data_IF_880108188514
#
_entry.id   IF_880108188514
#
_cell.length_a   1.000
_cell.length_b   1.000
_cell.length_c   1.000
_cell.angle_alpha   90.00
_cell.angle_beta   90.00
_cell.angle_gamma   90.00
#
_symmetry.space_group_name_H-M   'P 1'
#
loop_
_entity.id
_entity.type
_entity.pdbx_description
1 polymer ?
#
# COMPACT_ATOMS: atom_id res chain seq x y z
N UNK A 1 -60.32 -55.99 5.62
CA UNK A 1 -59.71 -54.91 4.35
C UNK A 1 -59.88 -53.24 4.16
N UNK A 2 -60.61 -52.72 5.25
CA UNK A 2 -60.70 -51.04 5.34
C UNK A 2 -59.13 -50.94 5.54
N UNK A 3 -58.88 -51.53 7.43
CA UNK A 3 -57.94 -50.86 8.39
C UNK A 3 -56.69 -50.81 7.39
N UNK A 4 -56.65 -51.67 6.63
CA UNK A 4 -55.06 -51.80 5.90
C UNK A 4 -54.91 -51.10 4.83
N UNK A 5 -56.12 -50.65 4.20
CA UNK A 5 -56.04 -49.69 3.16
C UNK A 5 -55.97 -48.66 3.61
N UNK A 6 -56.63 -47.92 5.13
CA UNK A 6 -56.58 -46.72 5.46
C UNK A 6 -55.27 -46.43 5.72
N UNK A 7 -54.36 -47.23 6.38
CA UNK A 7 -53.15 -47.01 6.70
C UNK A 7 -52.19 -46.93 5.72
N UNK A 8 -52.52 -47.83 4.58
CA UNK A 8 -51.11 -47.63 2.80
C UNK A 8 -51.71 -46.20 2.81
N UNK A 9 -53.13 -45.59 2.40
CA UNK A 9 -53.20 -44.52 2.21
C UNK A 9 -52.63 -43.22 3.08
N UNK A 10 -52.22 -43.03 3.69
CA UNK A 10 -51.85 -42.59 5.32
C UNK A 10 -50.47 -42.27 5.53
N UNK A 11 -49.42 -43.65 5.04
CA UNK A 11 -48.68 -43.92 4.75
C UNK A 11 -47.70 -43.21 3.65
N UNK A 12 -48.62 -43.25 2.53
CA UNK A 12 -48.97 -42.54 1.04
C UNK A 12 -48.70 -41.15 1.07
N UNK A 13 -49.79 -40.49 1.62
CA UNK A 13 -50.05 -39.33 2.10
C UNK A 13 -48.76 -38.61 3.24
N UNK A 14 -48.28 -39.29 3.91
CA UNK A 14 -47.47 -38.48 4.51
C UNK A 14 -46.13 -38.51 3.52
N UNK A 15 -45.57 -39.80 2.96
CA UNK A 15 -44.34 -39.95 2.00
C UNK A 15 -44.11 -39.05 1.07
N UNK A 16 -45.82 -38.90 0.86
CA UNK A 16 -45.66 -37.66 -0.70
C UNK A 16 -45.33 -36.49 0.07
N UNK A 17 -46.21 -35.88 1.16
CA UNK A 17 -46.07 -34.92 2.11
C UNK A 17 -44.54 -34.14 2.63
N UNK A 18 -43.76 -35.25 2.62
CA UNK A 18 -42.25 -35.23 3.56
C UNK A 18 -41.70 -35.00 2.38
N UNK A 19 -41.71 -35.97 1.10
CA UNK A 19 -41.05 -36.03 -0.78
C UNK A 19 -41.64 -34.68 -0.98
N UNK A 20 -42.58 -34.13 -1.03
CA UNK A 20 -42.65 -32.58 -1.64
C UNK A 20 -41.43 -31.63 -0.98
N UNK A 21 -41.60 -31.29 0.09
CA UNK A 21 -40.56 -30.34 0.52
C UNK A 21 -39.27 -30.75 0.59
N UNK A 22 -39.04 -32.11 0.45
CA UNK A 22 -37.52 -32.00 0.33
C UNK A 22 -37.16 -31.69 -0.97
N UNK A 23 -37.97 -31.91 -1.99
CA UNK A 23 -37.80 -31.57 -3.54
C UNK A 23 -38.10 -29.98 -3.50
N UNK A 24 -39.03 -29.32 -3.13
CA UNK A 24 -38.72 -27.88 -3.31
C UNK A 24 -37.67 -27.48 -2.72
N UNK A 25 -36.86 -27.89 -1.95
CA UNK A 25 -35.71 -27.16 -0.90
C UNK A 25 -34.40 -27.87 -1.64
N UNK A 26 -34.56 -28.71 -2.79
CA UNK A 26 -33.54 -29.00 -3.69
C UNK A 26 -33.47 -28.36 -4.86
N UNK A 27 -34.74 -28.37 -4.96
CA UNK A 27 -35.18 -27.22 -6.72
C UNK A 27 -33.90 -25.76 -6.02
N UNK A 28 -34.86 -25.25 -5.21
CA UNK A 28 -34.13 -24.06 -4.80
C UNK A 28 -32.88 -23.79 -4.45
N UNK A 29 -32.05 -24.54 -4.00
CA UNK A 29 -30.72 -24.95 -3.98
C UNK A 29 -30.00 -24.75 -5.08
N UNK A 30 -30.94 -25.82 -6.01
CA UNK A 30 -30.18 -26.08 -7.27
C UNK A 30 -30.40 -24.56 -8.30
N UNK A 31 -31.48 -23.48 -8.02
CA UNK A 31 -31.60 -22.22 -8.92
C UNK A 31 -31.09 -21.25 -8.21
N UNK A 32 -30.47 -21.45 -6.95
CA UNK A 32 -29.49 -20.59 -6.49
C UNK A 32 -28.10 -20.49 -6.81
N UNK A 33 -27.53 -21.68 -6.84
CA UNK A 33 -26.72 -22.25 -7.99
C UNK A 33 -26.23 -21.95 -9.22
N UNK A 34 -27.35 -22.40 -9.77
CA UNK A 34 -27.55 -22.18 -11.15
C UNK A 34 -27.48 -20.08 -11.68
N UNK A 35 -28.19 -19.73 -10.30
CA UNK A 35 -27.53 -18.33 -10.46
C UNK A 35 -26.43 -17.76 -10.34
N UNK A 36 -25.82 -18.52 -9.04
CA UNK A 36 -24.66 -18.02 -8.96
C UNK A 36 -23.49 -18.25 -10.27
N UNK A 37 -23.61 -19.52 -10.71
CA UNK A 37 -22.83 -19.47 -11.91
C UNK A 37 -22.87 -18.90 -12.73
N UNK A 38 -24.05 -18.70 -13.34
CA UNK A 38 -24.39 -17.56 -14.45
C UNK A 38 -24.07 -16.06 -13.87
N UNK A 39 -24.17 -15.34 -12.70
CA UNK A 39 -23.38 -14.41 -12.47
C UNK A 39 -21.84 -14.02 -12.03
N UNK A 40 -21.47 -15.46 -11.78
CA UNK A 40 -19.86 -15.74 -12.40
C UNK A 40 -19.64 -15.67 -13.62
N UNK A 41 -19.95 -16.29 -14.67
CA UNK A 41 -20.09 -16.20 -16.03
C UNK A 41 -20.06 -15.13 -16.70
N UNK A 42 -21.42 -14.14 -16.13
CA UNK A 42 -21.45 -12.97 -16.00
C UNK A 42 -20.28 -11.73 -16.14
N UNK A 43 -19.88 -12.17 -14.78
CA UNK A 43 -18.58 -11.22 -14.39
C UNK A 43 -17.05 -11.41 -15.22
N UNK A 44 -17.24 -12.53 -15.37
CA UNK A 44 -15.88 -13.03 -16.20
C UNK A 44 -16.09 -12.35 -17.93
N UNK A 45 -17.94 -11.89 -18.06
CA UNK A 45 -17.55 -11.61 -19.50
C UNK A 45 -17.56 -10.04 -19.58
N UNK A 46 -18.36 -9.62 -18.06
CA UNK A 46 -18.18 -8.25 -17.74
C UNK A 46 -16.23 -7.86 -17.83
N UNK A 47 -15.63 -8.52 -17.00
CA UNK A 47 -14.12 -8.16 -17.26
C UNK A 47 -13.46 -8.10 -18.98
N UNK A 48 -13.67 -8.78 -19.23
CA UNK A 48 -13.32 -9.14 -20.70
C UNK A 48 -13.97 -7.16 -21.26
N UNK A 49 -15.20 -7.25 -20.89
CA UNK A 49 -16.15 -5.84 -22.00
C UNK A 49 -14.67 -4.66 -21.51
N UNK A 50 -15.07 -4.47 -19.82
CA UNK A 50 -13.79 -3.45 -18.77
C UNK A 50 -12.94 -3.78 -19.40
N UNK A 51 -12.47 -4.40 -19.46
CA UNK A 51 -10.86 -4.47 -19.45
C UNK A 51 -10.14 -4.03 -20.73
N UNK A 52 -11.17 -4.26 -21.98
CA UNK A 52 -11.30 -3.80 -23.30
C UNK A 52 -10.66 -5.07 -24.23
N UNK A 53 -11.04 -6.31 -23.83
CA UNK A 53 -10.58 -7.08 -24.44
C UNK A 53 -11.98 -7.73 -25.64
N UNK A 54 -12.87 -7.07 -25.19
CA UNK A 54 -14.34 -7.34 -26.45
C UNK A 54 -14.89 -6.10 -26.52
N UNK A 55 -15.37 -5.80 -27.59
CA UNK A 55 -16.46 -4.98 -27.63
C UNK A 55 -18.09 -5.23 -27.45
N UNK A 56 -18.38 -6.33 -27.03
CA UNK A 56 -19.86 -6.88 -26.52
C UNK A 56 -19.76 -8.42 -26.36
N UNK A 57 -20.05 -8.86 -25.44
CA UNK A 57 -20.22 -9.92 -24.83
C UNK A 57 -22.31 -10.15 -24.20
N UNK A 58 -22.52 -11.52 -24.52
CA UNK A 58 -23.27 -11.74 -24.61
C UNK A 58 -23.66 -13.35 -23.60
N UNK A 59 -24.36 -13.31 -22.46
CA UNK A 59 -24.34 -14.27 -21.46
C UNK A 59 -25.84 -14.83 -21.49
N UNK A 60 -25.91 -16.14 -21.15
CA UNK A 60 -27.27 -16.82 -21.26
C UNK A 60 -27.29 -17.01 -19.61
N UNK A 61 -28.21 -15.92 -19.12
CA UNK A 61 -28.41 -16.17 -17.54
C UNK A 61 -29.17 -17.34 -17.43
N UNK A 62 -29.95 -17.99 -18.03
CA UNK A 62 -30.91 -19.57 -18.28
C UNK A 62 -32.52 -19.19 -17.73
N UNK A 63 -32.85 -20.19 -17.47
CA UNK A 63 -34.12 -19.64 -17.04
C UNK A 63 -34.58 -19.50 -15.31
N UNK A 64 -35.19 -19.03 -14.99
CA UNK A 64 -35.31 -18.81 -13.58
C UNK A 64 -36.68 -18.34 -13.14
N UNK A 65 -36.74 -18.33 -12.17
CA UNK A 65 -38.06 -17.80 -11.50
C UNK A 65 -37.84 -16.63 -10.75
N UNK A 66 -36.75 -16.40 -10.86
CA UNK A 66 -36.54 -15.08 -10.31
C UNK A 66 -36.13 -13.78 -11.17
N UNK A 67 -36.21 -12.80 -10.70
CA UNK A 67 -35.75 -11.38 -11.90
C UNK A 67 -34.05 -11.07 -11.61
N UNK A 68 -33.81 -10.36 -12.91
CA UNK A 68 -32.58 -9.27 -13.07
C UNK A 68 -33.00 -8.14 -13.17
N UNK A 69 -32.45 -7.43 -12.62
CA UNK A 69 -32.20 -6.01 -12.98
C UNK A 69 -30.79 -5.38 -13.19
N UNK A 70 -30.37 -3.84 -13.78
CA UNK A 70 -29.68 -3.14 -13.46
C UNK A 70 -29.64 -2.21 -12.61
N UNK A 71 -29.15 -2.01 -11.68
CA UNK A 71 -29.44 -0.82 -10.74
C UNK A 71 -27.68 0.23 -10.85
N UNK A 72 -27.76 1.18 -11.96
CA UNK A 72 -26.92 2.11 -11.68
C UNK A 72 -26.28 3.02 -10.83
N UNK A 73 -27.19 3.33 -9.55
CA UNK A 73 -26.95 3.80 -8.81
C UNK A 73 -26.85 3.14 -7.58
N UNK A 74 -26.45 2.10 -7.83
CA UNK A 74 -26.23 0.52 -6.45
C UNK A 74 -24.73 0.78 -6.35
N UNK A 75 -24.56 1.23 -4.76
CA UNK A 75 -22.65 1.48 -4.39
C UNK A 75 -22.03 2.32 -5.06
N UNK A 76 -21.03 3.32 -3.99
CA UNK A 76 -20.52 4.14 -4.41
C UNK A 76 -18.53 3.82 -3.95
N UNK A 77 -17.60 4.03 -4.82
CA UNK A 77 -16.07 4.10 -4.24
C UNK A 77 -15.78 5.36 -4.15
N UNK A 78 -14.88 5.46 -3.24
CA UNK A 78 -13.46 6.56 -2.90
C UNK A 78 -12.63 6.15 -2.82
N UNK A 79 -11.78 6.90 -3.97
CA UNK A 79 -10.48 6.49 -3.63
C UNK A 79 -9.51 7.96 -2.94
N UNK A 80 -9.13 7.88 -1.44
CA UNK A 80 -8.56 9.22 -1.34
C UNK A 80 -6.74 8.52 -1.53
N UNK A 81 -5.99 9.30 -1.52
CA UNK A 81 -4.38 9.71 -1.40
C UNK A 81 -4.78 10.52 -0.42
N UNK A 82 -4.42 9.82 1.19
CA UNK A 82 -4.27 10.29 2.44
C UNK A 82 -3.23 10.80 2.95
N UNK A 83 -2.75 11.83 3.07
CA UNK A 83 -1.45 12.58 3.33
C UNK A 83 -0.32 12.62 2.30
N UNK A 84 -1.19 13.33 1.49
CA UNK A 84 -0.44 13.41 0.01
C UNK A 84 0.85 14.36 -0.35
N UNK A 85 0.82 15.13 0.76
CA UNK A 85 1.73 16.30 0.73
C UNK A 85 3.03 16.37 1.69
N UNK A 86 2.86 15.96 2.22
CA UNK A 86 3.17 15.69 3.91
C UNK A 86 2.94 17.06 5.14
N UNK A 87 1.50 17.74 4.29
CA UNK A 87 0.90 18.46 5.49
C UNK A 87 0.76 17.74 6.94
N UNK A 88 0.06 18.64 7.89
CA UNK A 88 -0.47 18.24 8.79
C UNK A 88 -1.81 19.24 8.49
N UNK A 89 -3.05 18.59 8.59
CA UNK A 89 -4.19 18.98 8.50
C UNK A 89 -4.77 19.14 10.14
N UNK A 90 -6.39 19.51 10.32
CA UNK A 90 -6.12 19.50 11.81
C UNK A 90 -6.81 18.83 12.44
N UNK A 91 -7.77 17.47 11.32
CA UNK A 91 -8.71 16.55 11.60
C UNK A 91 -8.48 15.11 11.36
N UNK A 92 -6.62 14.69 11.35
CA UNK A 92 -6.69 13.32 11.54
C UNK A 92 -7.44 12.21 11.38
N UNK A 93 -7.93 12.25 9.34
CA UNK A 93 -8.53 11.68 9.05
C UNK A 93 -8.28 11.32 7.70
N UNK A 94 -9.33 10.92 6.49
CA UNK A 94 -8.75 10.22 5.30
C UNK A 94 -9.61 11.11 4.46
N UNK A 95 -10.30 12.30 4.75
CA UNK A 95 -11.56 12.50 3.89
C UNK A 95 -11.29 14.19 3.14
N UNK A 96 -10.91 14.52 2.43
CA UNK A 96 -10.44 15.57 1.23
C UNK A 96 -11.38 16.32 1.52
N UNK A 97 -11.78 17.52 2.22
CA UNK A 97 -12.39 18.91 2.76
C UNK A 97 -12.31 19.55 2.01
N UNK A 98 -11.38 20.07 1.19
CA UNK A 98 -10.98 21.16 0.29
C UNK A 98 -9.61 21.59 0.72
N UNK A 99 -9.79 23.01 0.24
CA UNK A 99 -8.59 24.06 0.20
C UNK A 99 -7.61 23.96 0.95
N UNK A 100 -6.34 22.83 1.18
CA UNK A 100 -5.47 23.10 2.82
C UNK A 100 -5.54 22.01 3.52
N UNK A 101 -6.56 21.22 2.75
CA UNK A 101 -5.72 19.64 3.46
C UNK A 101 -4.87 19.20 2.79
N UNK A 102 -4.14 18.36 3.96
CA UNK A 102 -3.69 17.07 3.20
C UNK A 102 -3.77 15.58 2.55
N UNK A 103 -4.65 15.54 2.38
CA UNK A 103 -5.38 14.37 1.63
C UNK A 103 -5.88 15.14 0.06
N UNK A 104 -5.89 13.96 -0.57
CA UNK A 104 -6.21 14.67 -1.81
C UNK A 104 -7.45 12.98 -2.90
N UNK A 105 -8.12 13.36 -2.97
CA UNK A 105 -9.31 12.76 -3.69
C UNK A 105 -9.13 12.00 -5.17
N UNK A 106 -8.79 11.21 -5.02
CA UNK A 106 -7.90 10.85 -6.50
C UNK A 106 -9.45 9.86 -7.51
N UNK A 107 -10.31 9.54 -7.14
CA UNK A 107 -11.38 9.25 -7.56
C UNK A 107 -12.67 8.87 -6.20
N UNK A 108 -13.81 9.38 -7.54
CA UNK A 108 -15.06 8.64 -6.52
C UNK A 108 -16.11 8.89 -8.01
N UNK A 109 -16.70 7.89 -7.32
CA UNK A 109 -17.68 7.24 -8.57
C UNK A 109 -19.12 6.09 -8.25
N UNK A 110 -19.78 6.31 -8.89
CA UNK A 110 -21.14 4.81 -8.66
C UNK A 110 -20.33 3.85 -9.42
N UNK A 111 -20.39 2.43 -8.49
CA UNK A 111 -20.47 1.12 -8.84
C UNK A 111 -21.39 0.75 -10.16
N UNK A 112 -22.71 0.93 -9.17
CA UNK A 112 -23.44 0.32 -10.12
C UNK A 112 -23.75 -1.37 -9.90
N UNK A 113 -24.72 -1.84 -10.10
CA UNK A 113 -25.04 -3.07 -10.23
C UNK A 113 -25.65 -4.13 -10.90
N UNK A 114 -25.22 -5.24 -11.15
CA UNK A 114 -26.43 -6.23 -12.00
C UNK A 114 -27.09 -7.35 -10.52
N UNK A 115 -28.15 -6.96 -10.48
CA UNK A 115 -28.94 -8.13 -9.56
C UNK A 115 -29.73 -8.98 -10.13
N UNK A 116 -29.76 -10.32 -9.37
CA UNK A 116 -30.66 -11.41 -9.38
C UNK A 116 -31.17 -12.08 -8.11
N UNK A 117 -32.53 -11.30 -8.10
CA UNK A 117 -33.19 -11.10 -7.03
C UNK A 117 -34.38 -12.42 -7.45
N UNK A 118 -34.51 -13.85 -5.87
CA UNK A 118 -35.95 -14.17 -5.78
C UNK A 118 -36.49 -14.16 -4.73
N UNK A 119 -37.14 -15.36 -3.57
CA UNK A 119 -37.93 -15.07 -2.60
C UNK A 119 -36.92 -14.52 -1.47
N UNK A 120 -35.98 -15.41 -1.51
CA UNK A 120 -35.27 -16.01 -0.45
C UNK A 120 -33.54 -15.69 -0.78
N UNK A 121 -33.01 -14.98 -1.66
CA UNK A 121 -31.77 -14.45 -2.51
C UNK A 121 -32.02 -13.79 -2.97
N UNK A 122 -30.54 -13.06 -2.79
CA UNK A 122 -29.94 -11.64 -3.36
C UNK A 122 -29.01 -12.34 -4.27
N UNK A 123 -28.31 -11.92 -5.28
CA UNK A 123 -26.78 -12.35 -5.79
C UNK A 123 -26.86 -11.20 -6.50
N UNK A 124 -25.95 -10.71 -6.62
CA UNK A 124 -25.11 -8.85 -7.39
C UNK A 124 -23.91 -9.20 -8.11
N UNK A 125 -24.01 -8.45 -9.10
CA UNK A 125 -22.24 -8.65 -9.81
C UNK A 125 -22.03 -6.44 -9.20
N UNK A 126 -21.13 -6.36 -8.93
CA UNK A 126 -21.24 -4.96 -8.74
C UNK A 126 -19.12 -4.75 -8.33
N UNK A 127 -18.73 -3.53 -8.95
CA UNK A 127 -17.25 -3.82 -8.28
C UNK A 127 -16.22 -4.38 -9.26
N UNK A 128 -17.39 -5.25 -10.07
CA UNK A 128 -15.96 -6.33 -10.87
C UNK A 128 -16.30 -7.68 -9.95
N UNK A 129 -17.01 -7.96 -8.79
CA UNK A 129 -17.04 -8.47 -7.64
C UNK A 129 -18.78 -9.38 -7.73
N UNK A 130 -18.83 -10.55 -7.45
CA UNK A 130 -19.94 -11.36 -7.21
C UNK A 130 -20.43 -11.41 -5.97
N UNK A 131 -21.03 -10.86 -5.05
CA UNK A 131 -22.03 -10.80 -3.91
C UNK A 131 -23.25 -11.92 -3.31
N UNK A 132 -23.45 -12.39 -2.54
CA UNK A 132 -24.50 -13.15 -2.33
C UNK A 132 -24.76 -12.33 -0.80
N UNK A 133 -25.82 -12.11 -0.81
CA UNK A 133 -26.59 -11.79 0.27
C UNK A 133 -27.51 -12.67 1.01
N UNK A 134 -27.78 -12.67 2.09
CA UNK A 134 -28.15 -13.72 3.59
C UNK A 134 -29.50 -13.10 3.82
N UNK A 135 -30.53 -13.54 3.42
CA UNK A 135 -31.50 -13.83 4.28
C UNK A 135 -31.97 -12.95 5.79
N UNK A 136 -30.88 -13.51 6.75
CA UNK A 136 -30.03 -13.02 7.93
C UNK A 136 -29.66 -11.68 7.86
N UNK A 137 -29.78 -10.98 6.72
CA UNK A 137 -28.76 -9.85 6.63
C UNK A 137 -26.85 -10.33 6.39
N UNK A 138 -26.40 -9.23 5.52
CA UNK A 138 -25.18 -8.98 5.35
C UNK A 138 -24.75 -10.01 4.20
N UNK A 139 -23.71 -10.12 3.74
CA UNK A 139 -23.18 -10.46 2.55
C UNK A 139 -21.87 -11.53 2.40
N UNK A 140 -21.95 -12.46 1.01
CA UNK A 140 -20.23 -13.20 0.75
C UNK A 140 -20.13 -13.12 -0.25
N UNK A 141 -18.86 -13.34 -0.45
CA UNK A 141 -17.93 -12.74 -1.38
C UNK A 141 -18.34 -14.27 -2.04
N UNK A 142 -18.14 -14.52 -3.60
CA UNK A 142 -18.53 -15.63 -4.31
C UNK A 142 -17.39 -15.78 -5.21
N UNK A 143 -17.86 -14.50 -6.24
CA UNK A 143 -16.60 -14.08 -7.19
C UNK A 143 -15.39 -12.56 -6.62
N UNK A 144 -14.36 -12.63 -6.85
CA UNK A 144 -13.61 -11.71 -5.73
C UNK A 144 -13.89 -10.99 -7.01
N UNK A 145 -13.59 -9.04 -7.13
CA UNK A 145 -13.30 -8.08 -7.42
C UNK A 145 -11.71 -8.21 -8.49
N UNK A 146 -11.49 -7.59 -9.66
CA UNK A 146 -9.84 -7.76 -10.09
C UNK A 146 -8.76 -6.48 -9.36
N UNK A 147 -9.17 -6.71 -8.14
CA UNK A 147 -8.11 -5.54 -7.53
C UNK A 147 -6.81 -6.48 -6.79
N UNK A 148 -5.94 -6.16 -7.33
CA UNK A 148 -4.82 -6.98 -7.47
C UNK A 148 -3.22 -6.13 -6.62
N UNK A 149 -3.30 -6.55 -5.39
CA UNK A 149 -1.91 -6.01 -5.06
C UNK A 149 -0.94 -7.31 -5.30
N UNK A 150 0.43 -6.63 -6.17
CA UNK A 150 1.34 -6.88 -5.83
C UNK A 150 2.69 -6.79 -5.99
N UNK A 151 3.94 -7.10 -5.06
CA UNK A 151 5.07 -6.11 -4.78
C UNK A 151 4.80 -4.79 -4.75
N UNK A 152 4.35 -4.09 -3.84
CA UNK A 152 3.61 -2.99 -3.92
C UNK A 152 3.38 -1.92 -5.26
N UNK A 153 2.99 -2.77 -6.48
CA UNK A 153 1.34 -2.22 -7.14
C UNK A 153 0.56 -2.75 -6.66
N UNK A 154 -0.47 -1.74 -6.43
CA UNK A 154 -2.08 -1.89 -6.49
C UNK A 154 -2.32 -1.44 -7.70
N UNK A 155 -3.80 -2.72 -8.48
CA UNK A 155 -4.27 -2.37 -9.75
C UNK A 155 -5.52 -2.81 -9.03
N UNK A 156 -6.35 -1.40 -9.27
CA UNK A 156 -7.57 -1.74 -9.46
C UNK A 156 -8.92 -1.28 -10.59
N UNK A 157 -9.46 -1.84 -11.46
CA UNK A 157 -9.82 -1.76 -12.58
C UNK A 157 -11.06 -1.77 -11.54
N UNK A 158 -11.85 -0.56 -11.55
CA UNK A 158 -12.93 -0.12 -11.44
C UNK A 158 -14.08 -0.60 -12.12
N UNK A 159 -15.30 -1.26 -12.26
CA UNK A 159 -16.20 -1.97 -13.24
C UNK A 159 -17.42 -1.39 -13.08
N UNK A 160 -17.99 0.13 -13.51
CA UNK A 160 -18.80 1.00 -13.33
C UNK A 160 -20.38 0.03 -14.19
N UNK A 161 -21.29 -0.18 -13.65
CA UNK A 161 -22.33 -0.61 -14.41
C UNK A 161 -23.51 0.45 -14.48
N UNK A 162 -23.80 0.78 -16.06
CA UNK A 162 -24.85 1.38 -15.98
C UNK A 162 -26.21 0.58 -16.66
N UNK A 163 -27.23 1.20 -17.04
CA UNK A 163 -28.18 0.47 -17.87
C UNK A 163 -27.75 0.88 -18.99
N UNK A 164 -27.75 -0.20 -19.97
CA UNK A 164 -27.89 0.21 -21.47
C UNK A 164 -29.59 0.60 -22.37
N UNK A 165 -29.35 0.18 -22.94
CA UNK A 165 -30.21 1.23 -24.23
C UNK A 165 -32.03 0.42 -24.45
N UNK A 166 -31.54 -1.20 -23.95
CA UNK A 166 -32.72 -2.11 -24.35
C UNK A 166 -33.39 -2.17 -22.52
N UNK A 167 -33.67 -3.33 -21.92
CA UNK A 167 -34.55 -3.19 -21.18
C UNK A 167 -33.43 -3.55 -19.86
N UNK A 168 -33.45 -2.93 -18.82
CA UNK A 168 -32.79 -3.12 -17.38
C UNK A 168 -33.35 -4.01 -16.31
N UNK A 169 -34.38 -4.63 -16.76
CA UNK A 169 -35.52 -5.56 -16.02
C UNK A 169 -35.80 -6.79 -16.72
N UNK A 170 -35.87 -7.99 -16.27
CA UNK A 170 -36.27 -9.17 -17.07
C UNK A 170 -36.56 -9.99 -16.34
N UNK A 171 -37.47 -11.08 -15.81
CA UNK A 171 -37.96 -11.98 -15.29
C UNK A 171 -37.78 -13.32 -16.62
N UNK A 172 -37.47 -14.67 -15.62
CA UNK A 172 -37.63 -15.69 -16.54
C UNK A 172 -36.36 -15.89 -17.34
N UNK A 173 -36.21 -16.47 -18.50
CA UNK A 173 -35.29 -16.86 -19.34
C UNK A 173 -34.60 -15.46 -19.80
N UNK A 174 -33.73 -15.21 -19.56
CA UNK A 174 -32.58 -13.81 -19.72
C UNK A 174 -31.53 -13.93 -20.64
N UNK A 175 -31.07 -12.87 -21.44
CA UNK A 175 -29.52 -13.07 -21.88
C UNK A 175 -29.37 -11.59 -22.04
N UNK A 176 -27.92 -11.52 -20.60
CA UNK A 176 -27.74 -10.50 -20.59
C UNK A 176 -26.58 -10.18 -21.42
N UNK A 177 -26.56 -8.64 -21.87
CA UNK A 177 -25.48 -8.52 -23.04
C UNK A 177 -25.09 -6.83 -22.53
N UNK A 178 -23.14 -7.17 -22.48
CA UNK A 178 -22.68 -6.34 -21.87
C UNK A 178 -21.59 -5.55 -22.89
N UNK A 179 -21.84 -4.10 -23.12
CA UNK A 179 -21.09 -3.57 -24.24
C UNK A 179 -20.18 -2.23 -23.09
N UNK A 180 -19.32 -1.86 -23.90
CA UNK A 180 -18.67 -0.78 -23.71
C UNK A 180 -19.51 0.70 -23.26
N UNK A 181 -19.34 1.78 -21.80
CA UNK A 181 -20.01 2.83 -22.48
C UNK A 181 -19.66 3.54 -23.42
N UNK A 182 -20.39 4.73 -24.12
CA UNK A 182 -19.88 5.32 -24.66
C UNK A 182 -18.19 6.91 -24.86
N UNK A 183 -18.09 6.97 -23.08
CA UNK A 183 -16.99 7.61 -22.17
C UNK A 183 -16.14 6.61 -21.95
N UNK A 184 -15.84 5.41 -22.51
CA UNK A 184 -15.09 4.25 -22.22
C UNK A 184 -13.82 4.82 -21.95
N UNK A 185 -13.35 3.90 -20.61
CA UNK A 185 -11.68 3.72 -20.01
C UNK A 185 -11.41 5.54 -19.82
N UNK A 186 -11.35 5.44 -18.55
CA UNK A 186 -10.56 6.71 -17.93
C UNK A 186 -9.75 6.14 -17.58
N UNK A 187 -7.89 6.54 -17.50
CA UNK A 187 -7.05 6.66 -16.41
C UNK A 187 -7.07 7.23 -15.64
N UNK A 188 -7.47 6.97 -14.21
CA UNK A 188 -7.72 7.87 -13.25
C UNK A 188 -6.59 8.19 -12.88
N UNK A 189 -5.56 7.06 -12.43
CA UNK A 189 -4.12 7.10 -12.27
C UNK A 189 -3.29 6.38 -13.02
N UNK A 190 -2.27 6.69 -13.02
CA UNK A 190 -1.40 7.58 -13.37
C UNK A 190 -2.06 8.89 -14.23
N UNK A 191 -2.80 9.88 -14.06
CA UNK A 191 -2.98 10.67 -14.84
C UNK A 191 -1.91 12.13 -15.23
N UNK A 192 -0.76 12.18 -14.59
CA UNK A 192 0.14 12.95 -15.48
C UNK A 192 1.27 12.53 -16.45
N UNK A 193 1.11 13.30 -17.16
CA UNK A 193 2.17 12.79 -18.42
C UNK A 193 3.51 12.26 -18.92
N UNK A 194 3.82 12.62 -17.36
CA UNK A 194 5.39 11.35 -17.11
C UNK A 194 4.86 10.18 -16.82
N UNK A 195 4.71 8.82 -16.86
CA UNK A 195 4.39 7.78 -16.49
C UNK A 195 5.58 7.53 -15.33
N UNK A 196 5.87 8.39 -14.47
CA UNK A 196 5.82 8.13 -13.08
C UNK A 196 4.48 7.56 -12.68
N UNK A 197 4.80 6.90 -11.60
CA UNK A 197 3.93 6.39 -10.82
C UNK A 197 4.11 5.71 -9.49
N UNK A 198 5.11 6.86 -8.91
CA UNK A 198 5.30 6.02 -7.34
C UNK A 198 4.45 6.76 -6.84
N UNK A 199 3.92 5.84 -5.52
CA UNK A 199 3.22 7.01 -4.55
C UNK A 199 3.92 7.41 -3.48
N UNK A 200 4.62 8.44 -2.67
CA UNK A 200 5.79 8.89 -2.50
C UNK A 200 5.88 8.90 -0.87
N UNK A 201 4.26 9.24 -0.44
CA UNK A 201 3.98 9.90 0.65
C UNK A 201 2.54 9.42 1.12
N UNK A 202 2.23 9.44 2.53
CA UNK A 202 0.74 9.03 2.82
C UNK A 202 0.17 7.21 2.98
N UNK A 203 -1.28 7.29 2.69
CA UNK A 203 -1.80 6.24 2.54
C UNK A 203 -2.85 6.09 1.60
N UNK A 204 -2.72 5.04 0.68
CA UNK A 204 -4.20 4.98 -0.09
C UNK A 204 -5.36 4.12 0.91
N UNK A 205 -6.49 5.30 0.77
CA UNK A 205 -8.21 4.56 1.28
C UNK A 205 -8.79 4.41 0.27
N UNK A 206 -9.12 3.15 0.78
CA UNK A 206 -10.45 2.58 -0.44
C UNK A 206 -11.77 2.78 0.19
N UNK A 207 -12.86 3.53 0.31
CA UNK A 207 -13.76 3.52 0.93
C UNK A 207 -14.73 3.13 0.00
N UNK A 208 -15.50 2.05 0.52
CA UNK A 208 -17.15 1.47 -0.32
C UNK A 208 -18.06 1.88 0.23
N UNK A 209 -19.08 2.63 0.11
CA UNK A 209 -20.54 1.84 0.24
C UNK A 209 -21.54 1.25 -0.35
N UNK A 210 -22.33 0.36 0.19
CA UNK A 210 -22.40 -0.68 -0.44
C UNK A 210 -23.33 -1.47 0.22
N UNK A 211 -25.17 -2.26 0.50
CA UNK A 211 -25.57 -3.26 0.68
C UNK A 211 -24.87 -4.16 0.98
N UNK A 212 -23.83 -4.54 0.11
CA UNK A 212 -22.75 -5.87 0.09
C UNK A 212 -22.16 -5.44 0.68
N UNK A 213 -21.85 -4.55 1.66
CA UNK A 213 -20.19 -4.32 2.68
C UNK A 213 -19.60 -5.30 3.44
N UNK A 214 -20.32 -6.31 4.07
CA UNK A 214 -19.85 -7.30 4.45
C UNK A 214 -18.92 -8.18 4.09
N UNK A 215 -19.34 -8.41 2.28
CA UNK A 215 -18.83 -8.85 1.39
C UNK A 215 -17.23 -8.49 0.57
N UNK A 216 -17.48 -6.77 0.93
CA UNK A 216 -16.41 -6.17 0.45
C UNK A 216 -15.10 -6.26 1.91
N UNK A 217 -16.04 -6.25 2.73
CA UNK A 217 -14.87 -6.44 3.88
C UNK A 217 -14.21 -7.76 4.31
N UNK A 218 -15.12 -9.22 3.97
CA UNK A 218 -14.26 -10.09 3.72
C UNK A 218 -13.59 -10.37 2.71
N UNK A 219 -13.59 -9.57 1.04
CA UNK A 219 -12.54 -9.45 0.27
C UNK A 219 -11.46 -8.62 0.59
N UNK A 220 -11.38 -7.42 1.45
CA UNK A 220 -10.10 -6.33 2.28
C UNK A 220 -9.21 -7.57 2.99
N UNK A 221 -10.24 -8.19 3.97
CA UNK A 221 -9.39 -8.73 4.89
C UNK A 221 -8.55 -10.16 4.39
N UNK A 222 -9.41 -11.00 3.07
CA UNK A 222 -8.77 -11.89 2.64
C UNK A 222 -7.82 -11.43 1.72
N UNK A 223 -7.40 -10.76 0.94
CA UNK A 223 -6.73 -10.20 -0.37
C UNK A 223 -5.97 -8.95 -0.76
N UNK A 224 -6.32 -8.10 0.28
CA UNK A 224 -5.39 -6.65 0.71
C UNK A 224 -4.33 -6.51 1.17
N UNK A 225 -4.70 -7.48 2.47
CA UNK A 225 -3.54 -7.31 3.62
C UNK A 225 -3.15 -5.72 4.45
N UNK A 226 -4.29 -5.23 3.78
CA UNK A 226 -4.32 -3.44 4.22
C UNK A 226 -4.91 -3.17 5.82
N UNK A 227 -5.18 -2.29 6.56
CA UNK A 227 -6.07 -2.37 7.52
C UNK A 227 -7.48 -2.02 7.19
N UNK A 228 -8.61 -2.57 7.94
CA UNK A 228 -9.97 -2.86 7.13
C UNK A 228 -10.78 -2.37 8.21
N UNK A 229 -11.39 -1.24 7.99
CA UNK A 229 -12.20 -0.81 8.60
C UNK A 229 -13.95 -1.41 8.50
N UNK A 230 -14.13 -1.95 9.35
CA UNK A 230 -15.20 -2.96 9.70
C UNK A 230 -16.80 -2.49 9.13
N UNK A 231 -17.49 -3.33 8.35
CA UNK A 231 -18.78 -2.44 8.08
C UNK A 231 -19.51 -2.13 9.66
N UNK A 232 -19.54 -1.15 10.72
CA UNK A 232 -20.07 -1.22 11.87
C UNK A 232 -21.59 -1.59 11.88
N UNK A 233 -22.22 -2.31 11.12
CA UNK A 233 -23.77 -1.92 11.27
C UNK A 233 -24.68 -1.21 9.84
N UNK A 234 -23.53 0.05 9.31
CA UNK A 234 -24.00 0.18 7.91
C UNK A 234 -23.42 -0.37 6.91
N UNK A 235 -23.45 0.08 5.50
CA UNK A 235 -23.03 0.23 4.45
C UNK A 235 -21.49 0.46 4.16
N UNK A 236 -21.00 0.89 4.79
CA UNK A 236 -19.42 1.77 4.52
C UNK A 236 -18.71 0.72 5.19
N UNK A 237 -17.43 0.14 4.15
CA UNK A 237 -16.13 -0.41 4.43
C UNK A 237 -15.23 0.19 3.98
N UNK A 238 -13.99 0.52 5.24
CA UNK A 238 -12.79 1.07 4.25
C UNK A 238 -11.75 -0.09 4.50
N UNK A 239 -10.78 0.47 3.39
CA UNK A 239 -9.35 -0.14 3.66
C UNK A 239 -8.15 0.58 3.51
N UNK A 240 -7.49 0.46 4.33
CA UNK A 240 -6.38 1.46 4.24
C UNK A 240 -4.73 0.75 4.50
N UNK A 241 -4.31 1.36 2.81
CA UNK A 241 -3.16 0.96 2.67
C UNK A 241 -2.13 1.41 2.46
N UNK A 242 -1.12 1.28 3.74
CA UNK A 242 -0.34 2.28 4.45
C UNK A 242 0.38 2.36 3.22
N UNK A 243 1.13 3.52 2.68
CA UNK A 243 2.77 3.72 2.20
C UNK A 243 3.64 3.95 3.12
N UNK A 244 4.69 3.40 3.15
CA UNK A 244 5.93 3.14 4.12
C UNK A 244 6.50 4.67 4.06
N UNK A 245 6.07 5.38 3.34
CA UNK A 245 6.91 6.70 2.80
C UNK A 245 7.74 6.08 1.35
N UNK A 246 9.05 6.94 1.10
CA UNK A 246 9.88 6.68 -0.15
C UNK A 246 10.49 5.07 0.14
N UNK A 247 9.59 3.67 -1.12
CA UNK A 247 10.94 2.87 -1.22
C UNK A 247 11.07 2.80 -2.52
N UNK A 248 12.24 2.40 -2.85
CA UNK A 248 13.69 2.06 -4.15
C UNK A 248 14.39 3.25 -4.26
N UNK A 249 15.17 3.60 -5.39
CA UNK A 249 16.40 4.37 -5.67
C UNK A 249 15.56 5.79 -5.58
N UNK A 250 16.03 7.03 -5.12
CA UNK A 250 16.06 8.47 -5.32
C UNK A 250 17.25 8.83 -5.79
N UNK A 251 16.92 10.23 -5.90
CA UNK A 251 18.13 11.51 -5.76
C UNK A 251 17.88 11.96 -4.63
N UNK A 252 19.16 12.57 -4.13
CA UNK A 252 19.43 12.93 -2.69
C UNK A 252 18.87 14.47 -2.40
N UNK A 253 18.34 14.02 -1.25
CA UNK A 253 17.45 15.69 -1.03
C UNK A 253 18.62 16.75 -0.58
N UNK A 254 17.92 17.90 -1.23
CA UNK A 254 19.11 19.00 -1.43
C UNK A 254 19.30 19.64 0.33
N UNK A 255 20.46 20.28 0.61
CA UNK A 255 21.00 20.53 1.97
C UNK A 255 20.64 21.74 1.88
N UNK A 256 19.33 22.23 1.51
CA UNK A 256 19.37 23.25 1.83
C UNK A 256 18.10 23.67 2.93
N UNK A 257 17.91 22.85 3.79
CA UNK A 257 16.97 22.62 4.77
C UNK A 257 15.44 22.66 4.33
N UNK A 258 15.25 22.95 3.12
CA UNK A 258 13.98 22.56 2.86
C UNK A 258 13.30 21.57 2.05
N UNK A 259 14.08 20.45 2.04
CA UNK A 259 13.45 19.45 1.78
C UNK A 259 13.66 18.19 2.63
N UNK A 260 12.79 17.15 3.04
CA UNK A 260 12.61 16.31 3.94
C UNK A 260 11.90 15.01 3.09
N UNK A 261 12.35 14.14 3.76
CA UNK A 261 11.62 12.64 3.70
C UNK A 261 10.88 12.08 4.75
N UNK A 262 9.49 11.99 4.49
CA UNK A 262 8.86 11.98 5.42
C UNK A 262 8.54 9.89 5.33
N UNK A 263 9.24 9.55 6.48
CA UNK A 263 8.75 8.00 6.18
C UNK A 263 7.86 7.37 7.61
N UNK A 264 7.02 6.43 6.95
CA UNK A 264 6.23 6.02 8.11
C UNK A 264 6.34 4.17 7.94
N UNK A 265 5.72 3.79 9.29
CA UNK A 265 5.49 2.60 9.48
C UNK A 265 6.18 1.68 9.80
N UNK A 266 7.65 2.20 10.39
CA UNK A 266 9.17 1.92 11.18
C UNK A 266 8.34 0.53 12.18
N UNK A 267 7.34 0.26 12.79
CA UNK A 267 6.87 -0.29 13.92
C UNK A 267 7.51 -1.52 14.06
N UNK A 268 8.80 -2.20 14.06
CA UNK A 268 8.92 -3.90 14.20
C UNK A 268 10.30 -4.17 13.84
N UNK A 269 10.95 -3.27 13.39
CA UNK A 269 12.06 -3.45 12.29
C UNK A 269 11.62 -4.18 10.93
N UNK A 270 11.41 -3.65 9.88
CA UNK A 270 11.38 -4.21 8.72
C UNK A 270 12.18 -3.31 7.44
N UNK A 271 13.47 -3.05 7.26
CA UNK A 271 14.04 -2.74 6.49
C UNK A 271 14.52 -3.57 5.79
N UNK A 272 14.62 -3.86 4.25
CA UNK A 272 15.18 -4.48 3.32
C UNK A 272 16.13 -4.31 2.60
N UNK A 273 16.32 -2.96 2.61
CA UNK A 273 17.47 -2.63 1.61
C UNK A 273 17.62 -0.99 2.37
N UNK A 274 18.26 -0.50 2.88
CA UNK A 274 18.72 0.69 2.89
C UNK A 274 20.49 1.38 3.19
N UNK A 275 20.55 1.74 1.33
CA UNK A 275 22.08 2.20 1.20
C UNK A 275 21.88 3.91 0.38
N UNK A 276 22.93 4.46 0.48
CA UNK A 276 23.57 5.59 0.25
C UNK A 276 24.69 5.57 -1.02
N UNK A 277 24.57 6.56 -1.75
CA UNK A 277 26.02 6.89 -2.95
C UNK A 277 26.13 8.33 -2.44
N UNK A 278 26.83 8.90 -1.99
CA UNK A 278 27.22 10.01 -1.61
C UNK A 278 28.42 10.00 -3.07
N UNK A 279 28.35 11.40 -4.42
CA UNK A 279 29.09 12.17 -4.81
C UNK A 279 29.79 12.98 -4.90
N UNK A 280 31.13 12.88 -4.81
CA UNK A 280 31.60 14.47 -4.90
C UNK A 280 31.43 15.35 -6.10
N UNK A 281 31.40 16.58 -5.72
CA UNK A 281 31.79 18.06 -7.30
C UNK A 281 32.90 17.31 -7.87
N UNK A 282 32.89 17.27 -9.26
CA UNK A 282 33.75 16.95 -10.18
C UNK A 282 34.18 18.19 -10.57
N UNK A 283 34.87 19.05 -8.93
CA UNK A 283 35.79 20.08 -9.59
C UNK A 283 36.94 20.45 -8.55
N UNK A 284 38.23 20.77 -8.51
CA UNK A 284 39.16 20.41 -7.54
C UNK A 284 39.54 19.64 -6.74
N UNK A 285 39.93 20.02 -5.57
CA UNK A 285 39.45 19.01 -4.20
C UNK A 285 38.43 18.39 -2.89
N UNK A 286 37.25 18.15 -3.37
CA UNK A 286 36.13 18.68 -3.00
C UNK A 286 36.21 17.85 -1.52
N UNK A 287 36.64 16.84 -2.06
CA UNK A 287 37.08 15.72 -0.40
C UNK A 287 37.91 16.43 0.54
N UNK A 288 38.49 17.50 0.06
CA UNK A 288 39.08 17.67 1.39
C UNK A 288 38.43 18.92 2.10
N UNK A 289 36.88 19.19 1.94
CA UNK A 289 35.96 19.51 2.53
C UNK A 289 35.27 18.74 3.45
N UNK A 290 35.16 17.26 3.20
CA UNK A 290 34.09 16.00 3.12
C UNK A 290 33.88 16.42 4.90
N UNK A 291 32.33 16.25 4.72
CA UNK A 291 31.73 16.40 6.31
C UNK A 291 30.24 17.25 5.24
N UNK A 292 29.10 15.67 5.78
CA UNK A 292 27.94 15.64 5.24
C UNK A 292 27.82 14.44 6.06
N UNK A 293 26.23 15.21 6.59
CA UNK A 293 25.40 14.06 7.32
C UNK A 293 24.16 13.67 6.63
N UNK A 294 22.92 12.81 7.56
CA UNK A 294 21.61 12.29 7.34
C UNK A 294 21.04 12.33 8.42
N UNK A 295 20.21 12.77 9.00
CA UNK A 295 19.84 12.86 9.88
C UNK A 295 18.40 12.98 10.01
N UNK A 296 18.02 12.85 11.44
CA UNK A 296 16.55 13.00 11.80
C UNK A 296 16.03 13.74 13.25
N UNK A 297 15.44 15.06 13.31
CA UNK A 297 14.86 15.80 14.27
C UNK A 297 14.20 14.76 15.27
N UNK A 298 13.49 14.87 16.46
CA UNK A 298 12.57 14.49 17.08
C UNK A 298 12.55 15.90 18.16
N UNK A 299 13.50 16.64 18.25
CA UNK A 299 13.22 17.70 19.32
C UNK A 299 14.44 18.58 19.52
N UNK A 300 15.25 19.20 20.27
CA UNK A 300 15.72 20.21 20.55
C UNK A 300 17.33 19.50 21.37
N UNK A 301 18.06 18.79 20.43
CA UNK A 301 19.14 18.13 20.40
C UNK A 301 18.96 16.61 20.21
N UNK A 302 17.61 16.35 20.08
CA UNK A 302 16.68 14.80 20.08
C UNK A 302 16.53 14.49 18.86
N UNK A 303 17.06 12.95 18.64
CA UNK A 303 16.85 13.05 17.29
C UNK A 303 18.19 11.43 16.49
N UNK A 304 18.66 11.36 15.28
CA UNK A 304 19.32 10.02 14.87
C UNK A 304 20.43 10.67 13.82
N UNK A 305 21.36 10.78 13.98
CA UNK A 305 22.17 11.24 12.56
C UNK A 305 23.68 10.14 12.70
N UNK A 306 23.50 10.40 11.03
CA UNK A 306 24.42 9.47 10.05
C UNK A 306 25.47 10.28 9.97
N UNK A 307 26.48 10.38 10.28
CA UNK A 307 27.81 11.22 9.50
C UNK A 307 28.57 10.79 8.65
N UNK A 308 29.50 11.51 7.95
CA UNK A 308 30.24 10.86 7.08
C UNK A 308 31.44 12.00 6.56
N UNK A 309 32.89 11.96 7.03
CA UNK A 309 33.44 12.85 6.87
C UNK A 309 35.12 12.81 6.50
N UNK A 310 35.84 13.27 6.26
CA UNK A 310 37.34 13.20 5.62
C UNK A 310 37.84 12.88 6.86
N UNK A 311 38.93 11.89 6.82
CA UNK A 311 40.13 11.84 8.18
C UNK A 311 40.84 12.31 8.43
N UNK A 312 41.88 13.04 6.92
CA UNK A 312 42.29 13.81 6.85
C UNK A 312 42.87 14.37 5.33
N UNK A 313 43.37 15.27 5.03
CA UNK A 313 44.00 15.68 3.95
C UNK A 313 43.25 15.94 2.70
N UNK A 314 43.13 15.62 1.08
CA UNK A 314 42.16 15.30 0.45
C UNK A 314 41.61 13.81 0.54
N UNK A 315 41.23 13.24 0.65
CA UNK A 315 40.85 11.97 0.22
C UNK A 315 40.78 11.51 -0.76
N UNK A 316 41.53 10.23 -1.64
CA UNK A 316 41.48 9.39 -3.02
C UNK A 316 41.00 8.50 -2.63
N UNK A 317 40.75 8.00 -3.83
CA UNK A 317 40.31 6.16 -3.71
C UNK A 317 40.93 5.45 -3.02
N UNK A 318 40.34 4.72 -2.60
CA UNK A 318 40.65 3.72 -1.33
C UNK A 318 41.05 4.03 0.02
N UNK A 319 40.82 5.46 0.45
CA UNK A 319 40.83 6.30 1.74
C UNK A 319 39.96 6.05 2.90
N UNK A 320 40.09 5.32 3.92
CA UNK A 320 38.80 5.54 4.29
C UNK A 320 38.46 6.81 4.79
N UNK A 321 37.03 6.74 5.01
CA UNK A 321 36.40 8.32 5.73
C UNK A 321 36.02 8.04 7.24
N UNK A 322 35.73 8.76 7.57
CA UNK A 322 35.03 8.83 9.23
C UNK A 322 33.85 9.10 9.14
N UNK A 323 33.25 7.54 9.77
CA UNK A 323 31.47 7.51 10.02
C UNK A 323 31.37 7.70 11.63
N UNK A 324 30.72 7.62 11.82
CA UNK A 324 29.84 8.53 12.80
C UNK A 324 28.17 8.00 13.03
N UNK A 325 27.94 7.55 13.92
CA UNK A 325 26.14 7.67 14.54
C UNK A 325 25.77 7.92 15.73
N UNK A 326 25.28 8.86 16.10
CA UNK A 326 24.70 9.58 17.30
C UNK A 326 23.25 9.65 17.29
N UNK A 327 22.93 9.03 18.23
CA UNK A 327 21.32 9.13 19.12
C UNK A 327 21.00 9.50 20.27
N UNK A 328 20.10 10.78 20.51
CA UNK A 328 19.95 10.98 21.87
C UNK A 328 18.36 11.30 21.47
N UNK A 329 17.53 10.27 22.74
CA UNK A 329 15.78 10.67 23.03
C UNK A 329 15.54 11.36 23.33
N UNK A 330 16.19 12.02 24.58
CA UNK A 330 16.31 13.11 25.30
C UNK A 330 16.89 14.78 25.23
N UNK A 331 18.08 14.95 23.90
CA UNK A 331 18.66 15.77 23.95
C UNK A 331 19.93 16.37 24.74
N UNK A 332 20.02 15.28 26.08
CA UNK A 332 20.49 15.41 27.21
C UNK A 332 22.15 14.46 27.22
N UNK A 333 21.52 13.03 27.24
CA UNK A 333 22.31 11.63 27.08
C UNK A 333 22.54 10.98 25.75
N UNK A 334 23.72 10.95 25.13
CA UNK A 334 23.60 10.10 23.58
C UNK A 334 23.66 9.12 23.48
N UNK A 335 23.78 7.79 22.58
CA UNK A 335 25.00 6.69 22.19
C UNK A 335 25.30 7.53 21.25
N UNK A 336 26.76 6.89 21.05
CA UNK A 336 27.55 7.39 19.85
C UNK A 336 28.47 6.39 19.89
N UNK A 337 28.47 6.06 18.10
CA UNK A 337 28.98 5.06 17.98
C UNK A 337 30.02 5.45 16.44
N UNK A 338 31.50 4.96 16.39
CA UNK A 338 32.37 5.62 15.14
C UNK A 338 33.40 4.07 14.71
N UNK A 339 33.00 4.17 13.53
CA UNK A 339 34.34 3.57 12.35
C UNK A 339 34.74 4.84 11.32
N UNK A 340 36.20 4.36 12.05
CA UNK A 340 37.25 5.30 10.66
C UNK A 340 37.68 4.37 9.42
N UNK A 341 37.64 3.63 9.41
CA UNK A 341 37.89 2.50 8.51
C UNK A 341 36.81 1.34 7.30
N UNK A 342 36.03 1.29 7.92
CA UNK A 342 34.83 0.51 7.45
C UNK A 342 34.14 1.00 6.15
N UNK A 343 34.25 1.99 6.15
CA UNK A 343 33.56 2.56 4.53
C UNK A 343 34.56 3.34 4.10
N UNK A 344 34.57 2.96 2.45
CA UNK A 344 36.28 3.56 1.73
C UNK A 344 35.74 4.62 0.38
N UNK A 345 36.47 5.35 -0.32
CA UNK A 345 35.86 6.34 -1.25
C UNK A 345 36.16 4.86 -2.23
N UNK A 346 35.22 4.71 -3.38
CA UNK A 346 35.61 3.93 -4.24
C UNK A 346 35.54 4.65 -5.93
N UNK A 347 36.21 4.59 -6.68
CA UNK A 347 36.33 4.98 -7.96
C UNK A 347 35.68 3.53 -9.21
N UNK A 348 35.12 4.18 -9.76
CA UNK A 348 34.08 3.89 -10.89
C UNK A 348 33.66 4.24 -11.79
N UNK A 349 33.78 3.72 -13.23
CA UNK A 349 33.45 4.45 -14.37
C UNK A 349 31.67 3.93 -14.69
N UNK A 350 30.99 5.14 -13.60
CA UNK A 350 29.66 4.91 -13.86
C UNK A 350 28.35 5.74 -14.96
N UNK A 351 29.31 6.49 -15.81
CA UNK A 351 28.89 7.10 -17.11
C UNK A 351 29.39 6.15 -18.17
N UNK A 352 30.12 5.60 -18.01
CA UNK A 352 30.94 5.02 -19.36
C UNK A 352 31.58 5.68 -20.21
N UNK A 353 32.05 6.71 -19.90
CA UNK A 353 32.85 7.52 -20.23
C UNK A 353 34.53 6.96 -20.29
N UNK A 354 34.83 6.32 -19.58
CA UNK A 354 35.90 5.64 -19.76
C UNK A 354 36.75 6.87 -18.37
N UNK A 355 36.54 7.01 -17.66
CA UNK A 355 37.01 7.88 -16.25
C UNK A 355 36.84 7.16 -15.33
N UNK A 356 37.51 7.16 -14.27
CA UNK A 356 36.98 6.90 -13.02
C UNK A 356 36.55 7.70 -12.10
N UNK A 357 35.37 8.10 -11.67
CA UNK A 357 34.87 8.91 -10.87
C UNK A 357 34.78 8.10 -9.22
N UNK A 358 34.72 9.13 -8.15
CA UNK A 358 34.75 8.78 -6.90
C UNK A 358 33.33 8.79 -6.35
N UNK A 359 33.13 8.12 -5.48
CA UNK A 359 31.94 7.90 -4.95
C UNK A 359 32.10 7.45 -3.12
N UNK A 360 31.16 7.65 -2.93
CA UNK A 360 30.99 6.81 -1.39
C UNK A 360 29.62 5.91 -1.24
N UNK A 361 29.98 4.42 -1.20
CA UNK A 361 28.43 3.73 -0.52
C UNK A 361 28.47 3.94 0.56
N UNK A 362 27.13 3.55 1.38
CA UNK A 362 27.04 2.92 2.77
C UNK A 362 25.76 1.94 2.56
N UNK A 363 26.07 1.22 2.79
CA UNK A 363 24.76 0.22 3.36
C UNK A 363 24.28 0.05 4.69
N UNK A 364 23.63 0.32 4.93
CA UNK A 364 23.20 0.70 6.57
C UNK A 364 22.30 -0.56 7.16
N UNK A 365 22.83 -1.32 6.12
CA UNK A 365 21.96 -2.25 7.17
C UNK A 365 23.28 -3.84 6.50
N UNK A 366 24.62 -3.51 6.15
CA UNK A 366 25.71 -4.18 6.31
C UNK A 366 26.05 -4.96 7.78
N UNK A 367 25.54 -5.85 8.34
CA UNK A 367 25.89 -6.68 9.01
C UNK A 367 27.27 -6.81 9.30
N UNK A 368 27.94 -6.21 8.12
CA UNK A 368 29.78 -6.62 8.87
C UNK A 368 30.74 -5.93 9.15
N UNK A 369 29.76 -4.40 8.82
CA UNK A 369 30.61 -3.17 9.26
C UNK A 369 30.28 -3.36 11.33
N UNK A 370 31.41 -3.51 11.45
CA UNK A 370 31.43 -3.23 13.18
C UNK A 370 31.41 -1.44 13.10
N UNK A 371 30.43 -1.25 14.48
CA UNK A 371 30.54 0.40 14.94
C UNK A 371 31.47 0.59 16.49
N UNK A 372 32.24 1.25 16.50
CA UNK A 372 32.64 0.81 18.47
C UNK A 372 31.90 2.26 18.92
N UNK A 373 31.94 1.61 20.23
CA UNK A 373 30.83 2.63 20.90
C UNK A 373 31.97 3.65 21.17
N UNK A 374 31.71 4.64 21.34
CA UNK A 374 32.37 6.12 21.47
C UNK A 374 31.80 7.00 21.98
N UNK A 375 32.96 8.23 22.63
CA UNK A 375 32.44 9.47 22.99
C UNK A 375 32.80 10.27 21.09
N UNK A 376 31.92 10.82 20.91
CA UNK A 376 31.78 11.56 19.81
C UNK A 376 32.20 13.32 20.05
N UNK A 377 32.47 13.98 19.26
CA UNK A 377 32.99 15.34 19.41
C UNK A 377 32.14 16.39 18.48
N UNK A 378 32.25 17.62 18.97
CA UNK A 378 31.28 18.20 17.58
C UNK A 378 32.11 18.14 16.10
N UNK A 379 32.71 17.40 15.92
CA UNK A 379 33.21 17.41 14.43
C UNK A 379 32.90 15.96 13.92
N UNK A 380 32.13 14.98 14.84
CA UNK A 380 31.65 13.34 14.29
C UNK A 380 29.96 13.89 13.86
N UNK A 381 29.46 15.22 14.26
CA UNK A 381 28.05 15.75 13.93
C UNK A 381 28.11 17.18 13.37
N UNK A 382 27.10 17.05 12.44
CA UNK A 382 26.73 18.54 12.17
C UNK A 382 25.91 18.53 13.07
N UNK A 383 24.54 18.28 12.95
CA UNK A 383 23.41 18.93 13.44
C UNK A 383 23.16 18.76 14.96
N UNK A 384 23.67 17.50 15.61
CA UNK A 384 23.88 17.59 17.03
C UNK A 384 24.73 17.66 17.62
N UNK A 385 24.66 18.19 18.82
CA UNK A 385 26.06 18.51 20.09
C UNK A 385 25.99 17.64 20.51
N UNK A 386 26.75 16.83 20.44
CA UNK A 386 27.30 15.63 21.69
C UNK A 386 28.14 16.07 22.92
N UNK A 387 26.41 15.80 23.77
CA UNK A 387 26.91 15.73 25.21
C UNK A 387 27.47 15.21 26.34
N UNK A 388 26.25 14.47 27.01
CA UNK A 388 26.93 12.94 27.76
C UNK A 388 26.94 12.08 27.11
N UNK A 389 27.91 11.29 26.67
CA UNK A 389 27.66 10.02 26.86
C UNK A 389 27.20 8.69 27.64
N UNK A 390 26.01 7.94 27.22
CA UNK A 390 25.31 6.98 28.12
C UNK A 390 26.34 6.11 28.18
N UNK A 391 26.66 5.97 29.85
CA UNK A 391 27.10 4.74 30.57
C UNK A 391 27.16 3.38 29.59
N UNK A 392 25.86 2.81 29.54
CA UNK A 392 25.57 1.17 29.41
C UNK A 392 24.50 1.02 28.37
N UNK A 393 24.22 1.43 27.34
CA UNK A 393 22.94 1.21 26.71
C UNK A 393 22.60 -0.04 26.52
N UNK A 394 20.99 -0.27 26.75
CA UNK A 394 20.53 -1.39 26.37
C UNK A 394 19.49 -0.99 25.62
N UNK A 395 19.21 -2.22 24.71
CA UNK A 395 18.26 -2.57 23.47
C UNK A 395 17.28 -3.35 24.00
N UNK A 396 16.20 -2.98 24.72
CA UNK A 396 15.04 -3.73 25.18
C UNK A 396 13.72 -3.48 24.70
N UNK A 397 13.92 -2.37 23.60
CA UNK A 397 12.10 -1.73 23.60
C UNK A 397 11.43 -3.09 22.47
N UNK A 398 12.08 -3.42 21.86
CA UNK A 398 11.35 -4.58 21.07
C UNK A 398 11.93 -6.04 21.06
N UNK A 399 10.72 -6.69 20.68
CA UNK A 399 11.65 -8.09 20.57
C UNK A 399 12.17 -8.84 20.02
N UNK A 400 12.84 -8.17 19.20
CA UNK A 400 14.13 -8.50 18.40
C UNK A 400 15.73 -8.36 18.85
N UNK A 401 15.17 -7.08 19.82
CA UNK A 401 16.57 -6.57 20.21
C UNK A 401 17.28 -7.50 21.04
N UNK A 402 18.57 -7.43 21.47
CA UNK A 402 19.28 -8.12 21.91
C UNK A 402 19.78 -8.15 23.65
N UNK A 403 18.88 -6.95 24.05
CA UNK A 403 19.24 -6.73 25.21
C UNK A 403 20.43 -5.79 25.53
N UNK A 404 21.37 -5.62 26.44
CA UNK A 404 22.50 -5.32 26.74
C UNK A 404 23.87 -5.61 25.50
N UNK A 405 24.34 -4.39 24.94
CA UNK A 405 24.75 -4.01 24.07
C UNK A 405 26.09 -4.10 24.08
N UNK A 406 27.28 -4.85 23.79
CA UNK A 406 28.75 -4.74 23.71
C UNK A 406 29.55 -3.61 23.46
N UNK A 407 30.78 -3.43 23.52
CA UNK A 407 31.34 -2.40 22.70
C UNK A 407 31.51 -2.05 21.62
N UNK A 408 30.92 -2.94 20.67
CA UNK A 408 30.58 -2.75 19.09
C UNK A 408 29.57 -3.11 18.75
N UNK A 409 28.79 -3.63 17.87
CA UNK A 409 28.01 -3.58 17.53
C UNK A 409 27.59 -2.99 16.03
N UNK A 410 26.85 -4.29 15.01
CA UNK A 410 27.31 -4.02 13.58
C UNK A 410 26.22 -2.42 13.24
N UNK A 411 26.30 -2.20 11.67
CA UNK A 411 25.46 -1.15 11.37
C UNK A 411 24.04 -1.25 11.08
N UNK A 412 23.95 -2.45 10.55
CA UNK A 412 22.43 -3.19 10.44
C UNK A 412 21.61 -3.36 11.76
N UNK A 413 22.09 -3.44 12.83
CA UNK A 413 21.89 -3.55 14.32
C UNK A 413 21.09 -2.24 14.68
N UNK A 414 21.94 -1.84 14.72
CA UNK A 414 22.03 0.08 15.26
C UNK A 414 21.24 0.86 14.02
N UNK A 415 21.28 0.82 12.74
CA UNK A 415 20.22 1.17 11.68
C UNK A 415 18.94 0.83 12.53
N UNK A 416 18.82 -0.10 12.46
CA UNK A 416 17.54 -0.91 12.64
C UNK A 416 16.42 -0.52 14.03
N UNK A 417 17.68 -0.97 14.78
CA UNK A 417 17.06 0.07 16.34
C UNK A 417 16.59 1.18 16.51
N UNK A 418 17.80 2.37 15.91
CA UNK A 418 17.42 3.73 16.45
C UNK A 418 16.07 4.05 15.33
N UNK A 419 15.69 3.39 14.30
CA UNK A 419 14.63 3.77 13.66
C UNK A 419 13.35 3.64 13.86
N UNK A 420 13.63 2.17 14.56
CA UNK A 420 12.10 1.17 14.84
C UNK A 420 11.76 2.52 16.35
N UNK A 421 12.78 2.89 17.00
CA UNK A 421 12.84 3.81 18.54
C UNK A 421 11.85 5.21 18.03
N UNK A 422 12.33 5.39 16.73
CA UNK A 422 11.90 6.51 15.68
C UNK A 422 10.26 6.55 15.38
N UNK A 423 10.00 5.43 14.96
CA UNK A 423 9.10 5.27 14.10
C UNK A 423 7.86 5.85 14.81
N UNK A 424 6.24 5.66 14.98
CA UNK A 424 6.11 4.78 13.72
C UNK A 424 6.39 6.08 12.13
N UNK A 425 6.65 7.33 12.76
CA UNK A 425 6.42 8.20 11.41
C UNK A 425 7.96 9.32 11.96
N UNK A 426 8.65 9.56 11.11
CA UNK A 426 9.85 10.74 11.04
C UNK A 426 10.30 11.30 9.91
N UNK A 427 10.85 12.33 9.67
CA UNK A 427 11.56 13.11 8.59
C UNK A 427 12.62 12.85 8.45
N UNK A 428 13.55 12.08 7.45
CA UNK A 428 14.94 12.21 6.98
C UNK A 428 15.29 13.63 6.09
N UNK A 429 16.27 13.97 7.08
CA UNK A 429 17.19 15.60 6.27
C UNK A 429 18.08 14.89 5.82
N UNK A 430 19.00 15.70 5.02
CA UNK A 430 20.45 16.01 5.08
C UNK A 430 21.08 17.04 5.25
N UNK A 431 22.43 17.72 5.36
CA UNK A 431 23.02 18.62 5.67
C UNK A 431 24.59 18.27 5.31
N UNK A 432 25.27 19.13 4.76
CA UNK A 432 26.70 19.96 4.98
C UNK A 432 26.93 20.71 5.77
N UNK A 433 28.35 20.01 6.54
CA UNK A 433 28.57 20.52 7.68
C UNK A 433 29.54 21.65 7.36
N UNK A 434 30.28 22.25 9.02
CA UNK A 434 30.61 23.63 8.83
C UNK A 434 31.83 23.95 7.53
N UNK A 435 32.01 22.99 7.36
CA UNK A 435 33.26 23.12 5.79
C UNK A 435 32.77 22.47 4.49
N UNK A 436 31.86 21.65 4.79
CA UNK A 436 31.23 20.66 3.79
C UNK A 436 30.17 21.82 2.86
N UNK A 437 31.12 21.66 0.99
CA UNK A 437 30.16 21.33 -0.01
C UNK A 437 30.67 20.58 -0.73
N UNK A 438 30.94 19.37 -0.37
CA UNK A 438 31.91 18.47 -0.92
C UNK A 438 31.03 17.26 -1.93
N UNK A 439 29.79 17.05 -1.35
CA UNK A 439 28.86 16.56 -2.34
C UNK A 439 28.11 17.22 -3.18
N UNK A 440 27.63 16.31 -4.26
CA UNK A 440 26.64 17.07 -5.02
C UNK A 440 25.44 16.00 -4.96
N UNK A 441 24.57 16.59 -4.58
CA UNK A 441 23.23 15.81 -4.21
C UNK A 441 22.48 15.23 -5.33
N UNK A 442 23.14 16.14 -6.29
CA UNK A 442 22.21 15.78 -7.66
C UNK A 442 22.24 15.25 -8.35
N UNK A 443 23.99 14.45 -8.41
CA UNK A 443 24.53 13.22 -8.93
C UNK A 443 24.57 12.29 -7.73
N UNK A 444 24.29 12.47 -6.63
CA UNK A 444 23.91 11.66 -5.56
C UNK A 444 22.40 10.60 -5.20
N UNK A 445 22.56 9.59 -4.28
CA UNK A 445 21.43 8.86 -4.21
C UNK A 445 20.82 7.98 -3.17
N UNK A 446 20.25 7.66 -2.97
CA UNK A 446 19.46 6.56 -1.57
C UNK A 446 18.61 5.80 -2.26
N UNK A 447 18.65 4.82 -1.82
CA UNK A 447 17.42 3.32 -1.91
C UNK A 447 17.48 2.98 -0.32
N UNK A 448 15.88 2.99 -0.25
CA UNK A 448 15.27 2.23 0.78
C UNK A 448 13.84 1.04 0.44
N UNK A 449 13.93 0.05 1.22
CA UNK A 449 13.22 -0.84 0.77
C UNK A 449 12.65 -1.40 1.84
N UNK A 450 11.61 -1.77 1.92
CA UNK A 450 10.62 -2.79 3.59
C UNK A 450 10.47 -3.53 3.31
N UNK A 451 10.24 -4.75 4.40
CA UNK A 451 9.76 -6.20 4.39
C UNK A 451 8.50 -5.98 4.64
N UNK A 452 7.52 -5.18 3.93
CA UNK A 452 5.55 -5.44 4.15
C UNK A 452 5.28 -6.14 3.27
N UNK A 453 3.89 -6.85 3.28
CA UNK A 453 2.69 -6.80 2.13
C UNK A 453 1.54 -6.32 2.08
N UNK A 454 1.80 -4.97 3.03
CA UNK A 454 0.83 -4.32 2.84
C UNK A 454 1.09 -2.45 2.38
N UNK A 455 2.32 -2.23 1.52
CA UNK A 455 2.88 -0.89 0.93
C UNK A 455 2.58 -0.83 -0.61
N UNK A 456 2.22 0.13 -0.56
CA UNK A 456 1.79 0.69 -2.05
C UNK A 456 2.67 1.81 -2.67
N UNK A 457 3.61 1.22 -3.47
CA UNK A 457 5.07 1.51 -4.28
C UNK A 457 4.15 2.48 -5.66
N UNK A 458 3.25 1.85 -6.29
CA UNK A 458 2.59 2.02 -7.25
C UNK A 458 0.95 2.07 -7.48
N UNK A 459 0.43 3.15 -7.85
CA UNK A 459 -0.75 2.85 -8.14
C UNK A 459 -1.32 2.74 -9.83
N UNK A 460 -2.02 1.62 -10.10
CA UNK A 460 -3.00 1.95 -11.14
C UNK A 460 -4.37 1.78 -10.80
N UNK A 461 -5.34 2.62 -11.27
CA UNK A 461 -6.77 2.58 -11.23
C UNK A 461 -7.00 3.01 -12.53
N UNK A 462 -7.60 2.65 -12.83
CA UNK A 462 -8.96 2.94 -14.19
C UNK A 462 -10.48 2.61 -13.71
N UNK A 463 -11.19 3.45 -14.61
CA UNK A 463 -12.50 3.85 -14.59
C UNK A 463 -12.87 3.22 -15.87
N UNK A 464 -13.68 1.87 -15.87
CA UNK A 464 -14.57 1.21 -16.81
C UNK A 464 -16.26 0.79 -17.00
N UNK A 465 -16.63 1.73 -17.56
CA UNK A 465 -17.77 1.81 -17.78
C UNK A 465 -18.50 0.90 -18.77
N UNK A 466 -19.23 0.04 -18.00
CA UNK A 466 -19.98 -0.67 -18.99
C UNK A 466 -21.79 -0.39 -19.21
N UNK A 467 -22.15 -0.74 -20.09
CA UNK A 467 -23.52 -0.88 -20.41
C UNK A 467 -24.45 -2.25 -20.32
N UNK A 468 -25.07 -2.32 -19.58
CA UNK A 468 -25.91 -3.72 -19.46
C UNK A 468 -27.45 -3.47 -19.96
N UNK A 469 -27.44 -4.86 -20.78
CA UNK A 469 -29.08 -4.66 -21.19
C UNK A 469 -29.43 -6.57 -20.94
N UNK A 470 -31.01 -6.03 -20.93
CA UNK A 470 -31.52 -7.88 -21.17
C UNK A 470 -32.57 -8.11 -22.06
N UNK A 471 -32.08 -9.52 -22.73
CA UNK A 471 -32.85 -9.94 -24.15
C UNK A 471 -34.05 -10.30 -23.66
#
# INVERSE_FOLDING_TARGET
MVLILGMVVLGMTAVIGFGSQALDATEERAEVANAEQAMAQFDSKAAQVALGDSAVQSVPLGPSNGRYSVEPSAGHITITHANYDGGNDADDNAVDDGPGDDDRELYTGDLGAVVYEDSDTEIAYQGGGVWRQHESGGSVMTSPPEFHYRTGTLTLPIAEVNEGTGNGVRSGAATGVVSPSSDQFERVFPNGGTNQNPIEQGAITITVESEYCSGWEQFFRERTGGNVDPCAGGDVVGVTLTTLGPQGKFEMLDDDSTESHHVSGLSGHTLDSYDITLRPIERGNPLASLDWSMYIETGSNSGLEFNVRKRSGNPGCGDSVVFSVYYSEDGQRYQGWQNDDAIKIQCLDYDGDGNDEKQIRIDFLDSTVSMDYTSLSAKNTVRFDPGSLEGSPVFDEHPSDPGPVGPSESLELLTQHYLALLGPEFEIRVDDGNNGNAIFEGDSSYEIGYTSNSVVRYLHVTDNRIDVEFE
#
